data_IF_287209961682
#
_entry.id   IF_287209961682
#
_cell.length_a   1.000
_cell.length_b   1.000
_cell.length_c   1.000
_cell.angle_alpha   90.00
_cell.angle_beta   90.00
_cell.angle_gamma   90.00
#
_symmetry.space_group_name_H-M   'P 1'
#
loop_
_entity.id
_entity.type
_entity.pdbx_description
1 polymer ?
#
# COMPACT_ATOMS: atom_id res chain seq x y z
N UNK A 1 9.00 17.73 -14.99
CA UNK A 1 9.50 16.85 -14.02
C UNK A 1 10.63 16.19 -13.95
N UNK A 2 11.54 16.06 -12.92
CA UNK A 2 12.77 15.78 -12.99
C UNK A 2 13.13 14.35 -12.51
N UNK A 3 13.71 13.49 -13.11
CA UNK A 3 13.82 11.73 -13.09
C UNK A 3 15.32 11.48 -12.21
N UNK A 4 15.62 10.86 -11.22
CA UNK A 4 16.56 10.86 -10.39
C UNK A 4 16.95 9.21 -9.78
N UNK A 5 17.96 8.86 -9.89
CA UNK A 5 17.89 7.38 -9.77
C UNK A 5 19.02 7.33 -8.48
N UNK A 6 19.56 8.63 -7.97
CA UNK A 6 20.57 8.38 -7.01
C UNK A 6 20.21 8.84 -5.47
N UNK A 7 19.96 8.61 -4.46
CA UNK A 7 19.90 9.36 -2.92
C UNK A 7 20.86 11.02 -3.03
N UNK A 8 21.64 10.93 -3.31
CA UNK A 8 22.42 11.89 -4.15
C UNK A 8 21.98 13.08 -4.76
N UNK A 9 21.66 12.39 -6.11
CA UNK A 9 20.78 13.46 -6.94
C UNK A 9 19.88 13.75 -6.33
N UNK A 10 18.94 13.06 -5.58
CA UNK A 10 17.76 13.60 -4.92
C UNK A 10 17.77 14.61 -4.08
N UNK A 11 18.95 14.92 -2.87
CA UNK A 11 19.34 15.69 -1.72
C UNK A 11 20.13 17.19 -2.76
N UNK A 12 20.50 17.14 -3.95
CA UNK A 12 20.43 18.08 -4.28
C UNK A 12 19.22 18.92 -5.09
N UNK A 13 18.25 18.79 -5.06
CA UNK A 13 17.21 19.26 -5.81
C UNK A 13 16.46 20.34 -4.66
N UNK A 14 16.21 21.66 -4.86
CA UNK A 14 15.66 22.60 -3.98
C UNK A 14 14.73 22.01 -3.61
N UNK A 15 13.89 22.07 -2.76
CA UNK A 15 11.83 21.67 -1.79
C UNK A 15 12.06 22.87 -1.14
N UNK A 16 11.26 23.46 -1.51
CA UNK A 16 10.52 24.21 -0.94
C UNK A 16 9.43 24.00 -0.71
N UNK A 17 8.39 24.39 0.68
CA UNK A 17 7.40 24.18 0.62
C UNK A 17 7.41 23.34 1.31
N UNK A 18 6.15 22.56 1.38
CA UNK A 18 5.55 21.30 1.64
C UNK A 18 5.98 20.55 0.76
N UNK A 19 6.41 19.26 1.40
CA UNK A 19 6.91 17.74 0.74
C UNK A 19 6.06 16.91 0.24
N UNK A 20 5.07 16.63 -0.72
CA UNK A 20 4.05 15.31 -0.09
C UNK A 20 5.00 14.02 -1.26
N UNK A 21 5.08 12.84 -0.72
CA UNK A 21 5.29 11.43 -1.28
C UNK A 21 4.48 10.40 -1.99
N UNK A 22 4.46 10.13 -2.57
CA UNK A 22 3.67 8.80 -3.11
C UNK A 22 4.53 7.84 -3.54
N UNK A 23 4.56 6.27 -2.78
CA UNK A 23 5.34 5.93 -2.76
C UNK A 23 4.90 4.42 -3.77
N UNK A 24 5.27 3.95 -4.89
CA UNK A 24 5.04 3.07 -5.61
C UNK A 24 6.06 2.10 -6.69
N UNK A 25 5.67 1.30 -6.93
CA UNK A 25 5.90 0.06 -7.40
C UNK A 25 6.38 0.09 -9.17
N UNK A 26 5.18 1.44 -9.68
CA UNK A 26 5.38 1.45 -10.92
C UNK A 26 4.06 0.58 -11.74
N UNK A 27 4.22 0.48 -12.89
CA UNK A 27 2.67 0.48 -13.61
C UNK A 27 1.22 1.03 -13.34
N UNK A 28 1.44 2.46 -13.13
CA UNK A 28 0.33 3.43 -12.88
C UNK A 28 -0.68 3.05 -14.23
N UNK A 29 -1.74 3.24 -12.55
CA UNK A 29 -3.39 3.33 -13.05
C UNK A 29 -4.04 4.48 -12.77
N UNK A 30 -5.15 4.32 -13.19
CA UNK A 30 -5.84 5.48 -12.49
C UNK A 30 -6.00 5.59 -10.94
N UNK A 31 -5.88 4.41 -10.22
CA UNK A 31 -5.51 4.28 -8.73
C UNK A 31 -4.46 5.54 -8.47
N UNK A 32 -3.25 5.07 -9.23
CA UNK A 32 -1.67 6.04 -8.62
C UNK A 32 -2.40 7.41 -9.10
N UNK A 33 -2.63 7.37 -10.33
CA UNK A 33 -3.30 8.99 -10.88
C UNK A 33 -3.70 9.65 -9.91
N UNK A 34 -4.89 8.96 -8.60
CA UNK A 34 -5.80 9.26 -7.66
C UNK A 34 -4.75 10.20 -6.49
N UNK A 35 -3.95 9.38 -6.51
CA UNK A 35 -2.68 9.59 -5.53
C UNK A 35 -2.00 10.36 -5.28
N UNK A 36 -1.31 10.97 -6.72
CA UNK A 36 -0.25 11.88 -7.73
C UNK A 36 -1.71 13.08 -7.71
N UNK A 37 -2.96 13.21 -7.94
CA UNK A 37 -3.89 14.41 -8.01
C UNK A 37 -3.81 15.02 -6.22
N UNK A 38 -4.29 13.67 -5.25
CA UNK A 38 -4.54 14.51 -3.96
C UNK A 38 -2.77 14.73 -3.43
N UNK A 39 -2.25 14.37 -3.95
CA UNK A 39 -0.46 14.88 -3.60
C UNK A 39 -0.20 16.05 -3.66
N UNK A 40 -0.37 16.63 -5.07
CA UNK A 40 -0.83 17.48 -6.28
C UNK A 40 -1.83 19.06 -5.50
N UNK A 41 -2.33 18.41 -4.91
CA UNK A 41 -3.60 19.38 -4.37
C UNK A 41 -2.91 19.98 -3.20
N UNK A 42 -2.36 19.34 -2.48
CA UNK A 42 -2.39 19.60 -0.85
C UNK A 42 -0.47 19.85 -0.98
N UNK A 43 0.20 19.75 -1.63
CA UNK A 43 1.74 19.99 -1.30
C UNK A 43 2.51 21.37 -2.66
N UNK A 44 3.16 21.47 -2.12
CA UNK A 44 3.94 22.34 -3.37
C UNK A 44 5.18 22.07 -3.74
N UNK A 45 5.88 20.77 -3.35
CA UNK A 45 6.45 19.57 -4.15
C UNK A 45 5.57 18.25 -4.20
N UNK A 46 6.06 17.28 -5.46
CA UNK A 46 5.40 15.74 -5.11
C UNK A 46 6.28 15.35 -5.69
N UNK A 47 6.77 14.35 -5.08
CA UNK A 47 8.03 12.83 -5.51
C UNK A 47 7.09 11.74 -5.44
N UNK A 48 7.04 11.20 -6.51
CA UNK A 48 6.68 9.64 -6.24
C UNK A 48 7.42 8.86 -6.52
N UNK A 49 8.03 7.70 -5.68
CA UNK A 49 9.04 6.46 -6.14
C UNK A 49 8.35 5.64 -6.88
N UNK A 50 9.19 5.52 -7.94
CA UNK A 50 9.03 4.26 -9.11
C UNK A 50 10.20 3.08 -8.89
N UNK A 51 9.66 2.08 -7.79
CA UNK A 51 10.77 1.32 -7.23
C UNK A 51 10.00 -0.12 -6.76
N UNK A 52 10.71 -1.28 -7.79
CA UNK A 52 9.62 -2.56 -7.81
C UNK A 52 10.44 -3.01 -6.57
N UNK A 53 10.29 -3.08 -5.28
CA UNK A 53 10.68 -3.74 -3.68
C UNK A 53 10.52 -4.63 -3.65
N UNK A 54 12.05 -5.89 -3.65
CA UNK A 54 12.59 -6.97 -3.82
C UNK A 54 12.20 -7.24 -2.38
N UNK A 55 12.65 -6.84 -1.77
CA UNK A 55 12.13 -6.85 0.04
C UNK A 55 10.96 -7.19 0.25
N UNK A 56 10.02 -7.00 -0.65
CA UNK A 56 8.33 -7.43 0.46
C UNK A 56 7.64 -8.52 -1.29
N UNK A 57 8.46 -9.06 -1.68
CA UNK A 57 8.41 -10.62 -2.25
C UNK A 57 8.92 -11.55 -1.40
N UNK A 58 8.12 -12.60 -1.21
CA UNK A 58 8.41 -14.13 -0.76
C UNK A 58 8.86 -14.61 -2.19
N UNK A 59 9.60 -15.60 -2.11
CA UNK A 59 10.08 -16.61 -3.02
C UNK A 59 8.60 -17.17 -3.79
N UNK A 60 8.85 -17.37 -4.96
CA UNK A 60 7.55 -17.64 -5.70
C UNK A 60 6.18 -16.91 -6.20
N UNK A 61 6.49 -15.58 -5.44
CA UNK A 61 5.71 -14.45 -5.73
C UNK A 61 6.07 -14.16 -6.92
N UNK A 62 5.62 -12.80 -7.68
CA UNK A 62 5.34 -12.61 -8.97
C UNK A 62 6.82 -11.13 -9.34
N UNK A 63 7.49 -11.44 -8.84
CA UNK A 63 8.51 -10.22 -8.75
C UNK A 63 8.92 -10.04 -9.87
N UNK A 64 9.71 -10.87 -10.71
CA UNK A 64 9.93 -11.06 -12.38
C UNK A 64 8.55 -10.45 -13.03
N UNK A 65 7.86 -11.13 -12.67
CA UNK A 65 6.19 -10.72 -13.53
C UNK A 65 6.12 -9.45 -13.65
N UNK A 66 6.23 -8.88 -12.58
CA UNK A 66 6.06 -7.47 -12.03
C UNK A 66 5.95 -6.31 -13.34
N UNK A 67 4.91 -5.96 -13.90
CA UNK A 67 5.30 -4.95 -14.98
C UNK A 67 5.97 -3.67 -14.59
N UNK A 68 6.52 -3.57 -15.95
CA UNK A 68 7.91 -2.42 -16.13
C UNK A 68 7.48 -1.80 -17.00
N UNK A 69 7.45 -0.64 -17.48
CA UNK A 69 6.90 0.33 -18.25
C UNK A 69 7.25 1.65 -18.12
N UNK A 70 8.63 2.48 -17.64
CA UNK A 70 9.01 3.34 -16.96
C UNK A 70 8.73 4.28 -17.73
N UNK A 71 8.83 4.16 -19.17
CA UNK A 71 8.51 5.10 -20.21
C UNK A 71 6.66 5.61 -20.46
N UNK A 72 6.17 4.89 -19.88
CA UNK A 72 4.54 5.39 -19.81
C UNK A 72 4.83 5.60 -18.36
N UNK A 73 5.36 5.27 -17.68
CA UNK A 73 5.15 5.73 -16.07
C UNK A 73 5.72 6.88 -15.95
N UNK A 74 6.68 7.38 -16.88
CA UNK A 74 6.97 8.73 -16.88
C UNK A 74 6.07 9.42 -17.45
N UNK A 75 5.74 9.33 -18.33
CA UNK A 75 4.44 10.30 -18.79
C UNK A 75 3.48 10.50 -18.29
N UNK A 76 2.83 9.62 -17.67
CA UNK A 76 1.59 9.36 -16.60
C UNK A 76 1.60 10.51 -15.47
N UNK A 77 2.89 10.26 -14.62
CA UNK A 77 3.60 10.96 -13.58
C UNK A 77 3.76 12.36 -14.01
N UNK A 78 4.08 12.56 -15.14
CA UNK A 78 4.51 13.88 -15.63
C UNK A 78 3.33 14.96 -16.30
N UNK A 79 2.03 14.04 -16.88
CA UNK A 79 1.06 14.68 -16.47
C UNK A 79 0.19 14.95 -15.76
N UNK A 80 0.17 14.20 -14.16
CA UNK A 80 -0.53 14.14 -13.46
C UNK A 80 0.24 14.95 -12.36
N UNK A 81 1.17 16.06 -12.60
CA UNK A 81 1.94 16.95 -11.99
C UNK A 81 2.89 16.75 -10.72
N UNK A 82 3.97 15.51 -11.28
CA UNK A 82 4.84 15.26 -10.57
C UNK A 82 5.61 15.78 -10.54
N UNK A 83 6.58 16.40 -9.63
CA UNK A 83 7.75 17.32 -9.63
C UNK A 83 9.15 16.27 -9.64
N UNK A 84 9.42 15.77 -8.95
CA UNK A 84 10.49 14.18 -9.01
C UNK A 84 10.19 12.98 -8.80
N UNK A 85 10.46 12.16 -9.66
CA UNK A 85 10.02 10.56 -10.14
C UNK A 85 11.63 9.95 -9.30
N UNK A 86 11.52 9.41 -7.91
CA UNK A 86 12.75 9.41 -7.60
C UNK A 86 12.49 7.38 -8.23
N UNK A 87 13.60 6.86 -8.91
CA UNK A 87 13.46 5.49 -9.54
C UNK A 87 15.15 5.28 -9.50
N UNK A 88 15.47 4.83 -8.29
CA UNK A 88 16.66 3.71 -7.29
C UNK A 88 16.73 2.51 -8.32
N UNK A 89 18.01 2.23 -8.23
CA UNK A 89 18.28 0.85 -8.07
C UNK A 89 17.87 -0.41 -6.69
N UNK A 90 17.40 -1.46 -6.90
CA UNK A 90 17.37 -1.76 -5.55
C UNK A 90 19.01 -2.02 -4.57
N UNK A 91 20.38 -1.85 -5.56
CA UNK A 91 21.44 -1.48 -4.71
C UNK A 91 21.31 0.08 -4.36
N UNK A 92 21.02 0.63 -4.56
CA UNK A 92 21.05 2.69 -4.38
C UNK A 92 20.24 2.35 -2.78
N UNK A 93 19.05 1.08 -2.76
CA UNK A 93 18.26 1.24 -1.31
C UNK A 93 18.79 0.36 -0.42
N UNK A 94 19.17 -1.07 -1.09
CA UNK A 94 19.75 -2.36 0.10
C UNK A 94 21.50 -2.48 -0.84
N UNK A 95 22.15 -1.19 -0.06
CA UNK A 95 23.54 -1.44 -1.26
C UNK A 95 24.56 -3.07 -0.38
N UNK A 96 25.07 -3.85 -0.79
CA UNK A 96 25.67 -4.55 -0.13
C UNK A 96 26.43 -4.80 1.28
N UNK A 97 25.59 -5.34 2.10
CA UNK A 97 26.15 -5.68 3.63
C UNK A 97 24.78 -4.60 4.33
N UNK A 98 23.80 -4.50 3.41
CA UNK A 98 22.58 -4.37 4.24
C UNK A 98 21.68 -5.49 5.22
N UNK A 99 21.52 -5.29 6.45
CA UNK A 99 21.43 -5.99 7.96
C UNK A 99 20.28 -4.95 8.42
N UNK A 100 19.88 -4.33 8.06
CA UNK A 100 18.80 -3.38 9.12
C UNK A 100 17.48 -3.35 8.76
N UNK A 101 16.56 -3.60 9.37
CA UNK A 101 14.89 -4.53 8.97
C UNK A 101 13.58 -3.60 9.96
N UNK A 102 12.62 -3.21 9.40
CA UNK A 102 11.53 -2.30 10.08
C UNK A 102 10.54 -3.81 9.81
N UNK A 103 9.92 -3.88 11.26
CA UNK A 103 8.69 -4.86 11.61
C UNK A 103 8.00 -4.31 12.69
N UNK A 104 6.57 -4.62 12.00
CA UNK A 104 5.05 -4.29 12.60
C UNK A 104 4.76 -5.79 12.79
N UNK A 105 4.77 -6.06 14.22
CA UNK A 105 5.22 -7.72 14.74
C UNK A 105 3.42 -7.85 14.44
N UNK A 106 2.78 -7.40 15.15
CA UNK A 106 0.99 -8.02 15.31
C UNK A 106 0.07 -7.72 13.89
N UNK A 107 0.27 -6.20 13.61
CA UNK A 107 -0.36 -6.37 12.22
C UNK A 107 -0.04 -6.91 11.34
N UNK A 108 1.05 -7.02 11.23
CA UNK A 108 2.30 -7.45 9.89
C UNK A 108 2.07 -9.17 9.65
N UNK A 109 1.37 -9.56 10.91
CA UNK A 109 1.64 -11.38 10.92
C UNK A 109 -0.22 -12.12 10.65
N UNK A 110 -0.70 -10.99 10.53
CA UNK A 110 -2.65 -11.10 10.36
C UNK A 110 -2.69 -11.25 8.10
N UNK A 111 -3.91 -11.43 8.08
CA UNK A 111 -4.25 -11.16 6.84
C UNK A 111 -3.16 -11.39 6.17
N UNK A 112 -2.98 -10.30 5.15
CA UNK A 112 -2.19 -10.47 4.27
C UNK A 112 -0.63 -11.10 4.39
N UNK A 113 -0.46 -10.61 5.72
CA UNK A 113 1.42 -11.19 6.42
C UNK A 113 0.86 -12.91 6.86
N UNK A 114 -0.09 -13.26 7.13
CA UNK A 114 0.13 -14.74 6.90
C UNK A 114 0.24 -15.28 5.95
N UNK A 115 -0.59 -14.68 4.57
CA UNK A 115 -0.41 -15.57 3.54
C UNK A 115 0.84 -14.98 2.95
N UNK A 116 1.64 -14.03 3.00
CA UNK A 116 2.36 -13.37 2.66
C UNK A 116 4.09 -13.11 3.50
N UNK A 117 4.19 -13.93 4.07
CA UNK A 117 5.31 -13.93 5.25
C UNK A 117 6.46 -13.18 4.57
N UNK A 118 6.93 -12.26 5.88
CA UNK A 118 7.64 -11.39 5.19
C UNK A 118 7.24 -9.89 4.37
N UNK A 119 6.33 -9.97 3.92
CA UNK A 119 5.55 -8.68 3.11
C UNK A 119 5.63 -7.47 3.53
N UNK A 120 5.39 -7.50 5.01
CA UNK A 120 5.17 -6.21 5.52
C UNK A 120 6.34 -5.62 6.44
N UNK A 121 7.23 -6.28 6.38
CA UNK A 121 8.77 -6.32 6.88
C UNK A 121 9.37 -5.71 5.55
N UNK A 122 9.28 -6.16 4.41
CA UNK A 122 9.29 -5.37 3.38
C UNK A 122 9.07 -3.89 3.28
N UNK A 123 7.42 -3.35 3.32
CA UNK A 123 6.84 -2.02 3.27
C UNK A 123 7.24 -1.69 4.08
N UNK A 124 7.37 -1.69 5.13
CA UNK A 124 8.03 -0.85 6.55
C UNK A 124 9.24 -0.61 6.39
N UNK A 125 10.34 -1.53 5.80
CA UNK A 125 11.69 -1.10 5.93
C UNK A 125 11.44 0.20 4.54
N UNK A 126 11.16 -0.26 3.01
CA UNK A 126 10.90 0.46 2.22
C UNK A 126 10.78 1.96 2.57
N UNK A 127 9.49 2.00 3.05
CA UNK A 127 8.13 3.19 3.55
C UNK A 127 9.05 4.14 4.44
N UNK A 128 9.77 3.53 5.16
CA UNK A 128 10.69 4.43 6.43
C UNK A 128 12.35 4.82 5.45
N UNK A 129 12.66 4.23 5.00
CA UNK A 129 14.00 4.75 4.22
C UNK A 129 13.28 5.46 3.13
N UNK A 130 12.43 5.30 2.21
CA UNK A 130 11.78 6.48 2.04
C UNK A 130 11.31 7.70 2.56
N UNK A 131 10.94 7.74 3.68
CA UNK A 131 10.82 9.15 4.15
C UNK A 131 11.89 8.91 4.67
N UNK A 132 13.00 8.54 5.33
CA UNK A 132 13.77 9.15 5.96
C UNK A 132 15.09 10.02 4.22
N UNK A 133 14.70 9.47 2.97
CA UNK A 133 15.59 9.92 2.01
C UNK A 133 14.62 11.04 1.29
N UNK A 134 13.38 11.20 1.21
CA UNK A 134 12.76 12.32 0.98
C UNK A 134 12.13 13.52 1.66
N UNK A 135 12.22 12.74 3.00
CA UNK A 135 11.69 14.19 3.96
C UNK A 135 10.42 14.53 3.61
N UNK A 136 9.97 13.77 3.49
CA UNK A 136 8.21 14.55 2.79
C UNK A 136 7.06 15.05 4.46
N UNK A 137 6.74 15.90 4.35
CA UNK A 137 5.63 16.33 5.22
C UNK A 137 4.44 15.08 5.28
N UNK A 138 4.14 14.93 3.79
CA UNK A 138 2.95 14.17 3.95
C UNK A 138 2.97 12.75 2.65
N UNK A 139 2.79 11.63 2.95
CA UNK A 139 2.87 10.49 2.10
C UNK A 139 1.47 9.67 1.95
N UNK A 140 0.73 9.47 0.71
CA UNK A 140 -0.35 9.25 -0.13
C UNK A 140 -0.38 7.59 -0.27
N UNK A 141 -1.05 7.09 0.27
CA UNK A 141 -1.72 5.22 0.19
C UNK A 141 -2.81 5.35 -0.07
N UNK A 142 -3.28 4.28 -0.95
CA UNK A 142 -4.29 4.20 -0.92
C UNK A 142 -5.39 2.75 0.05
N UNK A 143 -6.37 3.21 0.12
CA UNK A 143 -7.25 2.86 1.02
C UNK A 143 -7.60 1.05 0.68
N UNK A 144 -7.22 1.01 -0.99
CA UNK A 144 -6.94 -0.60 -1.22
C UNK A 144 -6.07 -1.22 -0.56
N UNK A 145 -4.94 -1.07 -0.25
CA UNK A 145 -4.45 -1.63 0.36
C UNK A 145 -4.15 -1.56 1.99
N UNK A 146 -5.50 -1.42 2.78
CA UNK A 146 -5.55 -0.97 3.73
C UNK A 146 -4.68 -1.66 5.06
N UNK A 147 -4.67 -2.47 5.39
CA UNK A 147 -3.55 -3.42 5.86
C UNK A 147 -2.36 -2.65 5.98
N UNK A 148 -1.64 -2.38 4.60
CA UNK A 148 -0.56 -1.70 4.73
C UNK A 148 -0.58 -0.35 5.04
N UNK A 149 -1.87 0.29 4.94
CA UNK A 149 -1.89 1.70 5.32
C UNK A 149 -2.13 1.61 7.21
N UNK A 150 -2.37 0.95 7.65
CA UNK A 150 -2.35 0.71 9.17
C UNK A 150 -1.23 0.31 9.76
N UNK A 151 -0.36 -0.90 9.09
CA UNK A 151 1.34 -1.26 8.93
C UNK A 151 2.03 0.09 9.73
N UNK A 152 1.83 0.94 8.33
CA UNK A 152 2.34 2.12 8.18
C UNK A 152 1.95 3.25 8.65
N UNK A 153 1.02 3.18 8.91
CA UNK A 153 0.57 4.11 10.22
C UNK A 153 1.32 3.47 11.99
N UNK A 154 1.01 2.41 11.99
CA UNK A 154 1.44 1.69 13.19
C UNK A 154 3.10 1.83 13.52
N UNK A 155 3.76 1.82 12.28
CA UNK A 155 5.36 2.03 12.26
C UNK A 155 5.97 3.72 12.29
N UNK A 156 5.04 4.11 11.54
CA UNK A 156 5.33 5.84 11.73
C UNK A 156 5.16 6.22 13.37
N UNK A 157 4.00 6.34 13.87
CA UNK A 157 3.78 6.65 15.53
C UNK A 157 4.41 5.82 16.30
N UNK A 158 4.96 4.46 15.95
CA UNK A 158 5.80 3.68 17.28
C UNK A 158 7.13 4.45 17.14
N UNK A 159 7.38 4.85 15.95
CA UNK A 159 9.00 5.87 15.60
C UNK A 159 8.99 7.04 15.62
N UNK A 160 8.12 7.71 16.09
CA UNK A 160 7.81 9.02 16.55
C UNK A 160 8.07 9.71 14.92
N UNK A 161 7.82 9.04 13.93
CA UNK A 161 8.19 9.83 12.59
C UNK A 161 7.43 10.96 12.52
N UNK A 162 7.56 12.32 12.08
CA UNK A 162 6.64 13.46 11.56
C UNK A 162 5.90 13.19 10.45
N UNK A 163 6.11 12.48 9.41
CA UNK A 163 4.91 12.54 8.47
C UNK A 163 3.56 12.38 8.15
N UNK A 164 2.83 12.81 7.64
CA UNK A 164 1.67 12.74 8.20
C UNK A 164 0.90 11.76 6.95
N UNK A 165 0.42 10.53 7.00
CA UNK A 165 -0.04 9.40 6.23
C UNK A 165 -1.47 9.95 5.75
N UNK A 166 -1.99 10.08 4.66
CA UNK A 166 -2.94 10.54 3.92
C UNK A 166 -3.67 9.35 3.06
N UNK A 167 -4.85 8.78 3.23
CA UNK A 167 -5.41 7.45 2.60
C UNK A 167 -6.48 7.89 1.11
N UNK A 168 -5.86 7.47 0.23
CA UNK A 168 -6.75 8.04 -0.42
C UNK A 168 -8.15 6.99 -1.00
N UNK A 169 -9.44 7.05 -0.79
CA UNK A 169 -10.38 5.77 -1.75
C UNK A 169 -9.79 5.13 -2.72
N UNK A 170 -10.24 3.66 -2.30
CA UNK A 170 -10.01 3.12 -3.59
C UNK A 170 -10.85 3.46 -4.93
N UNK A 171 -9.91 3.52 -5.86
CA UNK A 171 -10.70 3.96 -7.27
C UNK A 171 -10.96 2.41 -7.82
N UNK A 172 -12.40 2.55 -8.81
CA UNK A 172 -12.58 0.76 -9.20
C UNK A 172 -12.83 1.37 -10.48
N UNK A 173 -12.81 0.22 -11.39
CA UNK A 173 -13.13 0.41 -12.65
C UNK A 173 -14.73 0.54 -12.64
N UNK A 174 -14.90 0.60 -14.28
CA UNK A 174 -16.87 0.69 -14.78
C UNK A 174 -17.81 -0.63 -14.06
N UNK A 175 -17.18 -1.30 -13.70
CA UNK A 175 -17.87 -2.57 -13.64
C UNK A 175 -17.95 -2.86 -11.91
N UNK A 176 -16.86 -2.02 -11.18
CA UNK A 176 -16.83 -1.86 -9.63
C UNK A 176 -15.40 -2.41 -9.39
N UNK A 177 -14.63 -3.46 -10.14
CA UNK A 177 -13.61 -3.84 -9.39
C UNK A 177 -12.30 -2.75 -8.62
N UNK A 178 -11.83 -2.99 -7.88
CA UNK A 178 -10.95 -2.02 -7.49
C UNK A 178 -9.64 -2.22 -8.35
N UNK A 179 -8.97 -1.00 -8.89
CA UNK A 179 -7.83 -1.05 -10.13
C UNK A 179 -6.62 -1.70 -8.85
N UNK A 180 -5.86 -2.22 -9.50
CA UNK A 180 -4.76 -3.48 -9.29
C UNK A 180 -3.87 -3.12 -10.85
N UNK A 181 -2.50 -2.98 -10.86
CA UNK A 181 -1.49 -3.59 -11.66
C UNK A 181 -1.66 -5.00 -12.23
N UNK A 182 -2.06 -6.08 -11.34
CA UNK A 182 -2.58 -7.27 -11.71
C UNK A 182 -3.79 -7.76 -12.19
N UNK A 183 -4.92 -6.44 -12.42
CA UNK A 183 -5.93 -7.27 -13.33
C UNK A 183 -5.50 -6.78 -14.60
N UNK A 184 -4.20 -6.39 -14.80
CA UNK A 184 -3.51 -6.97 -16.56
C UNK A 184 -3.66 -8.63 -16.68
N UNK A 185 -3.61 -9.68 -15.76
CA UNK A 185 -3.57 -10.97 -15.86
C UNK A 185 -4.33 -11.69 -15.93
N UNK A 186 -5.71 -10.84 -15.80
CA UNK A 186 -6.91 -11.99 -15.66
C UNK A 186 -7.19 -12.05 -17.26
N UNK A 187 -7.78 -12.73 -17.53
CA UNK A 187 -8.99 -13.63 -18.59
C UNK A 187 -10.39 -12.34 -18.49
N UNK A 188 -11.18 -12.54 -19.80
CA UNK A 188 -12.29 -12.02 -19.87
C UNK A 188 -12.93 -12.83 -18.77
N UNK A 189 -12.84 -14.07 -18.80
CA UNK A 189 -13.64 -15.27 -17.75
C UNK A 189 -12.99 -14.93 -16.58
N UNK A 190 -11.92 -14.49 -16.38
CA UNK A 190 -11.57 -14.45 -14.50
C UNK A 190 -11.99 -13.49 -14.37
N UNK A 191 -11.65 -12.11 -15.14
CA UNK A 191 -12.15 -11.10 -14.61
C UNK A 191 -13.80 -10.83 -14.47
N UNK A 192 -14.54 -11.46 -14.70
CA UNK A 192 -16.16 -11.49 -14.60
C UNK A 192 -15.96 -12.51 -13.15
N UNK A 193 -15.36 -13.75 -13.25
CA UNK A 193 -15.51 -14.44 -11.90
C UNK A 193 -15.02 -12.97 -10.52
N UNK A 194 -13.81 -12.43 -10.55
CA UNK A 194 -13.31 -11.34 -10.01
C UNK A 194 -14.08 -10.39 -9.34
N UNK A 195 -15.19 -10.12 -10.09
CA UNK A 195 -16.37 -9.34 -9.99
C UNK A 195 -17.09 -9.65 -8.56
N UNK A 196 -17.23 -10.87 -8.33
CA UNK A 196 -17.70 -11.26 -6.72
C UNK A 196 -16.95 -10.73 -5.73
N UNK A 197 -15.97 -10.20 -5.77
CA UNK A 197 -14.95 -10.23 -4.57
C UNK A 197 -15.86 -8.38 -4.42
N UNK A 198 -15.66 -7.78 -5.10
CA UNK A 198 -16.51 -6.21 -4.57
C UNK A 198 -17.45 -5.99 -4.31
N UNK A 199 -18.58 -7.37 -4.85
CA UNK A 199 -20.17 -7.55 -4.78
C UNK A 199 -20.39 -8.56 -3.04
N UNK A 200 -19.84 -9.27 -2.66
CA UNK A 200 -19.23 -9.56 -1.96
C UNK A 200 -18.95 -8.90 -0.38
N UNK A 201 -18.05 -7.86 -0.54
CA UNK A 201 -17.84 -6.79 0.04
C UNK A 201 -19.20 -5.54 0.44
N UNK A 202 -19.51 -5.48 -0.74
CA UNK A 202 -20.75 -4.43 -0.34
C UNK A 202 -21.97 -5.07 0.59
N UNK A 203 -21.80 -6.47 1.07
CA UNK A 203 -22.98 -6.55 2.11
C UNK A 203 -22.69 -6.22 3.31
N UNK A 204 -21.25 -5.76 3.39
CA UNK A 204 -20.50 -5.07 5.12
C UNK A 204 -20.46 -6.45 6.05
N UNK A 205 -20.63 -7.63 5.37
CA UNK A 205 -21.37 -8.49 6.60
C UNK A 205 -20.11 -9.88 6.50
N UNK A 206 -19.26 -10.68 7.33
CA UNK A 206 -18.14 -11.15 6.90
C UNK A 206 -18.81 -12.68 6.54
N UNK A 207 -19.90 -12.80 7.23
CA UNK A 207 -20.39 -14.20 7.02
C UNK A 207 -21.32 -14.37 5.68
N UNK A 208 -22.30 -13.47 5.15
CA UNK A 208 -22.74 -13.22 3.68
C UNK A 208 -21.68 -12.83 3.40
N UNK A 209 -20.60 -12.49 2.86
CA UNK A 209 -19.32 -11.81 1.84
C UNK A 209 -18.60 -13.50 1.38
N UNK A 210 -18.18 -13.98 3.13
CA UNK A 210 -18.22 -15.45 2.52
C UNK A 210 -18.72 -16.36 1.60
N UNK A 211 -19.96 -16.28 2.08
CA UNK A 211 -20.98 -17.04 1.05
C UNK A 211 -21.03 -16.35 -0.16
N UNK A 212 -21.28 -15.86 -0.41
CA UNK A 212 -21.01 -15.13 -1.85
C UNK A 212 -19.76 -15.44 -2.28
N UNK A 213 -18.84 -15.49 -2.03
CA UNK A 213 -17.26 -15.98 -2.59
C UNK A 213 -16.99 -17.39 -2.62
N UNK A 214 -18.44 -18.05 -2.06
CA UNK A 214 -18.09 -19.76 -2.31
C UNK A 214 -17.60 -20.02 -3.85
N UNK A 215 -16.79 -21.13 -4.04
CA UNK A 215 -16.89 -21.32 -5.65
C UNK A 215 -15.50 -20.97 -6.20
N UNK A 216 -14.73 -19.84 -5.50
CA UNK A 216 -13.62 -19.00 -4.83
C UNK A 216 -12.71 -19.71 -4.66
N UNK A 217 -11.23 -19.80 -4.58
CA UNK A 217 -10.26 -19.92 -3.35
C UNK A 217 -9.86 -18.63 -3.05
N UNK A 218 -10.64 -18.78 -1.81
CA UNK A 218 -10.70 -17.54 -0.53
C UNK A 218 -9.55 -17.66 0.96
N UNK A 219 -8.63 -17.17 0.53
CA UNK A 219 -7.61 -16.80 1.45
C UNK A 219 -8.36 -16.28 2.87
N UNK A 220 -8.95 -15.28 2.93
CA UNK A 220 -9.80 -14.67 4.32
C UNK A 220 -10.85 -13.61 3.73
N UNK A 221 -12.04 -13.66 4.56
CA UNK A 221 -13.18 -12.54 4.29
C UNK A 221 -13.12 -12.41 6.11
N UNK A 222 -12.29 -11.29 6.30
CA UNK A 222 -12.66 -10.84 8.25
C UNK A 222 -12.56 -9.21 8.05
N UNK A 223 -13.50 -9.17 9.49
CA UNK A 223 -13.61 -7.70 9.80
C UNK A 223 -12.12 -7.43 10.14
N UNK A 224 -11.36 -6.38 10.11
CA UNK A 224 -10.16 -5.83 10.27
C UNK A 224 -10.31 -5.22 11.13
N UNK A 225 -9.82 -4.64 12.29
CA UNK A 225 -9.93 -3.81 13.27
C UNK A 225 -8.84 -2.80 13.44
N UNK A 226 -9.03 -1.84 11.82
CA UNK A 226 -8.20 -1.06 11.93
C UNK A 226 -8.72 0.29 11.48
N UNK A 227 -7.98 1.23 12.12
CA UNK A 227 -8.63 2.66 11.73
C UNK A 227 -8.59 3.44 10.53
N UNK A 228 -9.56 3.34 10.11
CA UNK A 228 -11.02 2.90 10.22
C UNK A 228 -11.47 1.36 10.43
N UNK A 229 -12.42 0.78 10.47
CA UNK A 229 -12.32 -0.54 10.73
C UNK A 229 -12.71 -0.92 8.97
N UNK A 230 -12.61 -1.95 9.14
CA UNK A 230 -12.77 -2.58 7.54
C UNK A 230 -12.96 -3.99 7.33
N UNK A 231 -14.07 -4.53 6.54
CA UNK A 231 -14.34 -5.61 5.98
C UNK A 231 -12.94 -5.67 4.71
N UNK A 232 -12.33 -7.03 5.05
CA UNK A 232 -11.11 -7.04 4.23
C UNK A 232 -11.27 -8.68 3.50
N UNK A 233 -11.08 -8.71 1.92
CA UNK A 233 -11.37 -10.11 1.69
C UNK A 233 -9.94 -9.83 0.78
N UNK A 234 -9.18 -11.75 0.74
CA UNK A 234 -8.37 -12.22 -0.23
C UNK A 234 -8.71 -13.14 -1.05
N UNK A 235 -9.23 -13.18 -2.50
CA UNK A 235 -9.31 -14.30 -3.20
C UNK A 235 -8.09 -14.24 -4.44
N UNK A 236 -8.09 -15.68 -4.83
CA UNK A 236 -7.46 -16.30 -5.87
C UNK A 236 -8.83 -16.31 -7.22
N UNK A 237 -8.29 -15.73 -8.33
CA UNK A 237 -9.02 -15.85 -9.19
C UNK A 237 -7.85 -16.40 -10.28
N UNK A 238 -8.08 -18.19 -10.88
CA UNK A 238 -6.87 -18.64 -11.62
C UNK A 238 -5.76 -18.45 -10.35
N UNK A 239 -4.61 -17.81 -11.34
CA UNK A 239 -3.03 -17.77 -10.83
C UNK A 239 -3.22 -16.32 -9.93
N UNK A 240 -4.19 -15.49 -10.17
CA UNK A 240 -4.16 -14.02 -10.05
C UNK A 240 -5.18 -13.96 -8.26
N UNK A 241 -3.98 -13.00 -7.05
CA UNK A 241 -4.63 -12.93 -6.07
C UNK A 241 -4.62 -11.85 -6.21
N UNK A 242 -5.76 -11.27 -5.51
CA UNK A 242 -6.49 -10.13 -5.22
C UNK A 242 -7.29 -9.86 -4.41
N UNK A 243 -6.77 -8.52 -3.75
CA UNK A 243 -7.34 -7.91 -2.34
C UNK A 243 -8.52 -6.86 -2.60
N UNK A 244 -9.41 -6.93 -1.59
CA UNK A 244 -10.20 -5.64 -1.82
C UNK A 244 -10.80 -5.36 -0.58
N UNK A 245 -11.50 -4.26 0.00
CA UNK A 245 -12.03 -4.23 1.40
C UNK A 245 -13.06 -2.73 1.42
N UNK A 246 -14.08 -2.91 2.27
CA UNK A 246 -14.82 -1.73 2.37
C UNK A 246 -14.48 -1.58 3.98
N UNK A 247 -14.82 -0.26 4.21
CA UNK A 247 -14.97 0.16 5.24
C UNK A 247 -16.12 0.12 5.90
N UNK A 248 -16.18 0.00 7.37
CA UNK A 248 -17.03 -0.16 8.31
C UNK A 248 -17.60 1.02 8.97
N UNK A 249 -18.66 1.24 8.90
CA UNK A 249 -19.19 2.14 9.62
C UNK A 249 -19.50 1.61 11.17
N UNK A 250 -18.81 1.26 11.87
CA UNK A 250 -18.83 0.24 13.58
C UNK A 250 -18.35 1.40 14.44
N UNK A 251 -19.35 1.38 15.51
CA UNK A 251 -18.40 2.31 16.19
C UNK A 251 -17.35 2.26 17.06
N UNK A 252 -16.76 2.98 17.44
CA UNK A 252 -15.31 2.76 17.15
C UNK A 252 -15.39 1.56 18.87
N UNK A 253 -14.73 0.69 19.28
CA UNK A 253 -14.73 0.17 20.78
C UNK A 253 -13.46 0.60 20.91
N UNK A 254 -13.45 1.01 22.14
CA UNK A 254 -12.46 1.45 22.95
C UNK A 254 -11.06 0.48 22.54
N UNK A 255 -10.11 0.77 21.98
CA UNK A 255 -9.56 -0.24 21.39
C UNK A 255 -8.86 -0.88 23.13
N UNK A 256 -8.69 -1.95 22.77
CA UNK A 256 -8.52 -3.06 23.83
C UNK A 256 -6.76 -2.61 24.35
N UNK A 257 -5.94 -1.96 23.10
CA UNK A 257 -4.63 -1.58 23.09
C UNK A 257 -4.20 -0.41 24.17
N UNK A 258 -5.05 0.18 24.46
CA UNK A 258 -4.97 1.55 25.12
C UNK A 258 -5.00 0.95 26.75
N UNK A 259 -5.73 -0.25 26.66
CA UNK A 259 -5.75 -0.90 27.94
C UNK A 259 -4.84 -1.43 28.78
N UNK A 260 -4.49 -2.21 28.03
CA UNK A 260 -3.06 -3.10 28.35
C UNK A 260 -2.02 -2.27 28.38
N UNK A 261 -1.62 -1.11 27.96
CA UNK A 261 -0.63 -0.36 28.41
C UNK A 261 -0.92 0.41 29.61
N UNK A 262 -1.84 0.43 30.28
CA UNK A 262 -1.93 1.11 31.52
C UNK A 262 -1.86 0.30 32.34
N UNK A 263 -2.19 -1.23 32.33
CA UNK A 263 -1.77 -2.18 33.53
C UNK A 263 -0.56 -3.20 33.27
N UNK A 264 0.48 -2.43 32.43
CA UNK A 264 1.75 -2.46 32.91
C UNK A 264 2.40 -1.49 33.06
N UNK A 265 1.64 -0.48 33.37
CA UNK A 265 2.59 1.11 33.87
C UNK A 265 1.90 1.37 35.55
N UNK A 266 1.18 0.25 35.77
CA UNK A 266 0.73 0.05 37.19
C UNK A 266 1.47 -1.08 37.88
N UNK A 267 2.20 -1.94 37.37
CA UNK A 267 2.83 -3.25 37.75
C UNK A 267 4.29 -3.01 37.54
N UNK A 268 4.71 -1.92 37.73
CA UNK A 268 6.31 -1.54 37.89
C UNK A 268 6.76 -0.37 39.43
#
# INVERSE_FOLDING_TARGET
MKIVRTIAQLHTLPREGTVGLVPTMGAFHDGHLALFRAAREENDVVVASLFVNPAQFAAGEDLDKYPRDEERDTRLAESAGIDILFAPSAEELYPPGFQTWVEVEELGRRLEGEYRPGHFRGVTTVCLKLFNIVRPDRAYFGQKDAQQVAVVKRMVRDLDHEVQIHVVPTVRDVDGLALSSRNAYLSEEERKLALQLPRALATMDAAQAREQLNGLDVDYVEVADFDPPVLAAAVRVGKTRLIDNVILDLPRQASTWVARDQEKKEAV
#
